data_IF_315423488562
#
_entry.id   IF_315423488562
#
_cell.length_a   1.000
_cell.length_b   1.000
_cell.length_c   1.000
_cell.angle_alpha   90.00
_cell.angle_beta   90.00
_cell.angle_gamma   90.00
#
_symmetry.space_group_name_H-M   'P 1'
#
loop_
_entity.id
_entity.type
_entity.pdbx_description
1 polymer ?
#
# COMPACT_ATOMS: atom_id res chain seq x y z
N UNK A 1 -0.73 4.93 10.69
CA UNK A 1 -1.90 5.64 10.12
C UNK A 1 -0.52 7.00 9.92
N UNK A 2 0.74 6.93 10.16
CA UNK A 2 1.38 7.89 10.03
C UNK A 2 2.18 8.00 7.86
N UNK A 3 1.78 6.56 7.89
CA UNK A 3 2.54 6.12 6.67
C UNK A 3 1.22 6.83 5.51
N UNK A 4 0.15 6.46 5.75
CA UNK A 4 -0.38 6.67 4.79
C UNK A 4 -0.95 8.25 4.51
N UNK A 5 -0.97 8.82 5.85
CA UNK A 5 -0.56 10.43 5.46
C UNK A 5 0.43 11.03 4.69
N UNK A 6 1.32 10.91 5.64
CA UNK A 6 2.82 10.93 4.30
C UNK A 6 2.34 10.83 2.98
N UNK A 7 2.03 9.26 2.56
CA UNK A 7 1.84 8.92 1.10
C UNK A 7 0.96 9.96 0.74
N UNK A 8 -0.24 10.29 0.96
CA UNK A 8 -1.23 11.18 0.74
C UNK A 8 -0.55 12.23 0.37
N UNK A 9 0.11 13.57 1.35
CA UNK A 9 0.71 14.46 1.50
C UNK A 9 1.82 14.67 0.30
N UNK A 10 2.97 13.54 -0.34
CA UNK A 10 3.56 13.39 -0.62
C UNK A 10 2.90 13.29 -2.45
N UNK A 11 1.59 12.42 -2.40
CA UNK A 11 1.39 12.18 -3.72
C UNK A 11 0.78 13.38 -3.92
N UNK A 12 -0.33 14.79 -3.20
CA UNK A 12 -0.94 15.48 -3.55
C UNK A 12 0.37 16.50 -3.49
N UNK A 13 1.10 16.63 -3.12
CA UNK A 13 2.39 17.71 -3.62
C UNK A 13 3.43 17.25 -4.98
N UNK A 14 3.19 15.83 -4.90
CA UNK A 14 3.90 15.54 -6.58
C UNK A 14 3.03 15.90 -7.37
N UNK A 15 1.69 16.13 -7.44
CA UNK A 15 0.71 15.99 -8.32
C UNK A 15 0.33 17.65 -8.24
N UNK A 16 0.73 18.79 -7.41
CA UNK A 16 0.43 19.86 -7.56
C UNK A 16 1.39 19.91 -8.47
N UNK A 17 2.72 20.24 -7.79
CA UNK A 17 4.38 19.90 -8.60
C UNK A 17 3.83 19.64 -10.40
N UNK A 18 3.53 18.72 -10.49
CA UNK A 18 3.08 18.15 -12.22
C UNK A 18 2.41 19.18 -12.78
N UNK A 19 0.98 19.67 -11.59
CA UNK A 19 0.39 20.31 -12.77
C UNK A 19 0.83 22.34 -12.59
N UNK A 20 1.50 22.64 -11.52
CA UNK A 20 1.69 23.93 -11.59
C UNK A 20 2.88 23.98 -11.72
N UNK A 21 4.49 22.90 -12.06
CA UNK A 21 5.71 23.12 -12.53
C UNK A 21 5.99 23.74 -13.67
N UNK A 22 5.06 23.83 -14.17
CA UNK A 22 5.85 24.23 -15.80
C UNK A 22 6.47 23.07 -16.76
N UNK A 23 5.97 21.52 -17.03
CA UNK A 23 6.89 20.57 -17.49
C UNK A 23 7.29 21.03 -18.94
N UNK A 24 6.97 21.85 -19.66
CA UNK A 24 7.27 22.18 -21.00
C UNK A 24 8.76 22.98 -21.22
N UNK A 25 9.28 23.72 -19.94
CA UNK A 25 10.43 24.06 -20.22
C UNK A 25 11.77 23.16 -19.42
N UNK A 26 11.30 22.16 -18.90
CA UNK A 26 12.24 21.07 -18.37
C UNK A 26 12.73 20.63 -19.38
N UNK A 27 14.29 19.72 -18.96
CA UNK A 27 14.92 18.99 -19.86
C UNK A 27 14.75 16.99 -19.77
N UNK A 28 14.45 16.56 -21.10
CA UNK A 28 13.69 15.41 -21.36
C UNK A 28 14.25 14.40 -19.41
N UNK A 29 15.39 13.88 -19.24
CA UNK A 29 15.59 13.63 -17.97
C UNK A 29 14.77 14.38 -16.64
N UNK A 30 14.51 15.42 -16.70
CA UNK A 30 13.86 16.11 -15.45
C UNK A 30 12.42 15.85 -15.76
N UNK A 31 11.75 16.12 -16.77
CA UNK A 31 10.38 15.33 -16.70
C UNK A 31 10.14 13.94 -16.55
N UNK A 32 11.18 12.86 -16.73
CA UNK A 32 11.35 12.10 -16.73
C UNK A 32 10.98 11.29 -14.89
N UNK A 33 11.89 12.67 -14.73
CA UNK A 33 11.49 12.21 -12.93
C UNK A 33 10.27 12.83 -12.23
N UNK A 34 10.28 13.85 -12.91
CA UNK A 34 8.89 14.61 -12.88
C UNK A 34 7.64 14.02 -12.68
N UNK A 35 8.05 12.78 -13.76
CA UNK A 35 6.59 12.05 -13.88
C UNK A 35 6.73 10.78 -13.04
N UNK A 36 7.60 10.14 -12.39
CA UNK A 36 8.04 9.22 -11.84
C UNK A 36 7.83 9.85 -10.29
N UNK A 37 7.87 10.53 -9.61
CA UNK A 37 6.96 11.22 -8.30
C UNK A 37 5.59 10.66 -8.01
N UNK A 38 4.63 11.58 -9.06
CA UNK A 38 3.56 11.42 -8.26
C UNK A 38 2.86 10.10 -9.34
N UNK A 39 3.65 8.93 -9.71
CA UNK A 39 3.31 7.75 -10.20
C UNK A 39 3.88 6.58 -8.80
N UNK A 40 5.27 7.20 -8.10
CA UNK A 40 5.49 6.32 -6.99
C UNK A 40 4.66 6.79 -5.99
N UNK A 41 4.25 8.43 -5.37
CA UNK A 41 3.01 8.47 -4.73
C UNK A 41 1.97 7.92 -4.31
N UNK A 42 1.37 7.36 -5.86
CA UNK A 42 0.30 6.66 -5.99
C UNK A 42 0.19 5.25 -5.66
N UNK A 43 1.52 4.92 -5.83
CA UNK A 43 2.06 3.74 -5.60
C UNK A 43 2.05 3.16 -4.09
N UNK A 44 2.49 4.06 -3.45
CA UNK A 44 2.81 4.45 -1.94
C UNK A 44 1.13 4.38 -0.92
N UNK A 45 0.53 5.45 -1.74
CA UNK A 45 -0.50 5.48 -1.30
C UNK A 45 -1.48 4.40 -1.24
N UNK A 46 -1.43 4.00 -2.44
CA UNK A 46 -2.19 2.78 -2.83
C UNK A 46 -1.97 1.47 -1.60
N UNK A 47 -0.61 1.15 -1.40
CA UNK A 47 0.06 0.02 -0.61
C UNK A 47 -0.58 0.60 0.87
N UNK A 48 -0.13 1.46 1.32
CA UNK A 48 -0.64 2.06 2.64
C UNK A 48 -2.22 1.82 3.06
N UNK A 49 -3.01 2.40 1.80
CA UNK A 49 -4.15 2.09 2.10
C UNK A 49 -4.87 0.79 2.29
N UNK A 50 -3.96 -0.05 1.17
CA UNK A 50 -4.45 -1.50 1.41
C UNK A 50 -4.47 -2.21 2.77
N UNK A 51 -2.43 -1.89 3.06
CA UNK A 51 -2.44 -2.13 4.62
C UNK A 51 -3.63 -1.63 5.58
N UNK A 52 -3.82 -0.85 5.31
CA UNK A 52 -5.03 0.31 7.07
C UNK A 52 -6.30 -0.47 6.67
N UNK A 53 -6.82 -0.57 5.62
CA UNK A 53 -7.82 -1.43 5.28
C UNK A 53 -7.65 -3.23 6.05
N UNK A 54 -6.80 -3.45 5.71
CA UNK A 54 -6.67 -4.92 6.19
C UNK A 54 -6.29 -4.76 7.80
N UNK A 55 -5.53 -3.78 8.31
CA UNK A 55 -5.52 -3.62 9.68
C UNK A 55 -6.86 -3.55 10.81
N UNK A 56 -7.58 -2.47 9.88
CA UNK A 56 -9.12 -2.22 10.20
C UNK A 56 -10.04 -2.95 10.61
N UNK A 57 -10.25 -4.17 9.32
CA UNK A 57 -10.95 -5.12 9.31
C UNK A 57 -10.50 -6.45 10.66
N UNK A 58 -9.50 -6.68 10.28
CA UNK A 58 -8.62 -8.02 11.06
C UNK A 58 -9.09 -8.39 12.61
N UNK A 59 -9.83 -9.36 12.25
CA UNK A 59 -10.50 -9.86 13.82
C UNK A 59 -9.66 -11.12 14.12
N UNK A 60 -9.57 -11.87 14.93
CA UNK A 60 -9.00 -13.31 15.67
C UNK A 60 -10.88 -13.87 16.08
N UNK A 61 -10.75 -14.91 15.23
CA UNK A 61 -12.07 -15.92 15.72
C UNK A 61 -11.18 -17.28 16.15
N UNK A 62 -12.23 -17.96 17.18
CA UNK A 62 -11.54 -19.05 17.68
C UNK A 62 -12.61 -20.37 17.19
N UNK A 63 -11.93 -21.22 16.23
CA UNK A 63 -12.31 -22.22 15.36
C UNK A 63 -12.03 -23.34 16.21
N UNK A 64 -12.48 -24.88 16.76
CA UNK A 64 -12.04 -25.66 17.72
C UNK A 64 -10.74 -25.86 18.49
N UNK A 65 -10.64 -24.39 19.20
CA UNK A 65 -9.56 -24.34 20.01
C UNK A 65 -8.44 -23.31 19.45
N UNK A 66 -8.35 -23.23 18.15
CA UNK A 66 -6.86 -22.63 17.46
C UNK A 66 -7.46 -21.16 16.83
N UNK A 67 -6.57 -19.78 17.30
CA UNK A 67 -7.06 -18.93 16.55
C UNK A 67 -6.71 -18.77 15.33
N UNK A 68 -7.93 -18.04 14.42
CA UNK A 68 -7.85 -17.59 13.23
C UNK A 68 -8.23 -16.70 12.87
N UNK A 69 -7.04 -15.89 12.04
CA UNK A 69 -7.06 -14.24 11.42
C UNK A 69 -7.76 -14.06 10.70
N UNK A 70 -8.50 -12.97 10.47
CA UNK A 70 -9.75 -12.78 9.45
C UNK A 70 -9.75 -11.24 9.09
N UNK A 71 -9.42 -11.27 7.68
CA UNK A 71 -9.66 -9.58 7.26
C UNK A 71 -10.26 -9.45 6.67
N UNK A 72 -10.64 -8.43 5.47
CA UNK A 72 -11.05 -8.41 4.18
C UNK A 72 -10.31 -7.58 3.21
N UNK A 73 -10.10 -8.23 2.14
CA UNK A 73 -9.52 -7.53 1.11
C UNK A 73 -9.92 -5.95 0.22
N UNK A 74 -9.67 -5.75 -0.61
CA UNK A 74 -9.95 -4.42 -1.29
C UNK A 74 -11.27 -4.84 -2.16
N UNK A 75 -11.32 -6.02 -2.57
CA UNK A 75 -12.46 -6.66 -3.08
C UNK A 75 -13.82 -6.81 -2.30
N UNK A 76 -13.46 -7.10 -1.20
CA UNK A 76 -14.77 -7.58 -0.05
C UNK A 76 -14.67 -8.54 0.24
N UNK A 77 -13.82 -9.80 -0.01
CA UNK A 77 -13.83 -10.96 0.22
C UNK A 77 -12.78 -11.30 1.69
N UNK A 78 -13.59 -11.92 1.90
CA UNK A 78 -12.88 -12.56 3.54
C UNK A 78 -11.49 -13.25 3.59
N UNK A 79 -10.42 -13.28 4.00
CA UNK A 79 -9.50 -14.23 4.08
C UNK A 79 -8.92 -14.45 5.26
N UNK A 80 -8.82 -15.68 5.35
CA UNK A 80 -7.75 -16.46 7.11
C UNK A 80 -6.70 -16.70 6.64
N UNK A 81 -5.96 -16.50 7.64
CA UNK A 81 -4.79 -17.53 8.13
C UNK A 81 -4.79 -17.89 9.28
N UNK A 82 -3.88 -18.82 9.80
CA UNK A 82 -3.75 -19.40 11.26
C UNK A 82 -2.43 -18.98 11.82
N UNK A 83 -1.50 -18.21 10.78
CA UNK A 83 -0.22 -17.20 11.52
C UNK A 83 -0.97 -15.85 11.61
N UNK A 84 -0.65 -15.28 12.55
CA UNK A 84 -0.24 -13.21 12.06
C UNK A 84 0.00 -12.99 10.93
N UNK A 85 -0.82 -12.69 9.73
CA UNK A 85 -0.85 -12.12 8.54
C UNK A 85 0.37 -10.26 8.75
N UNK A 86 -0.12 -10.17 9.83
CA UNK A 86 0.86 -8.30 10.23
C UNK A 86 2.78 -8.91 9.55
N UNK A 87 3.53 -10.08 10.26
CA UNK A 87 4.41 -9.77 9.80
C UNK A 87 4.50 -9.36 8.20
N UNK A 88 3.88 -10.14 7.49
CA UNK A 88 3.56 -10.17 6.08
C UNK A 88 3.29 -9.14 5.20
N UNK A 89 2.59 -8.63 6.05
CA UNK A 89 2.33 -7.16 5.44
C UNK A 89 3.25 -6.37 5.78
N UNK A 90 4.31 -6.34 6.40
CA UNK A 90 4.78 -5.00 7.04
C UNK A 90 6.59 -5.55 6.52
N UNK A 91 6.59 -6.30 6.14
CA UNK A 91 7.50 -6.54 5.24
C UNK A 91 7.49 -5.61 3.57
N UNK A 92 8.37 -5.24 4.14
CA UNK A 92 9.23 -4.24 2.91
C UNK A 92 9.67 -4.74 1.99
N UNK A 93 8.66 -5.66 1.10
CA UNK A 93 9.53 -6.32 -0.09
C UNK A 93 10.38 -7.15 -0.09
N UNK A 94 10.67 -7.71 0.58
CA UNK A 94 11.23 -9.17 -0.35
C UNK A 94 10.14 -10.23 -0.66
N UNK A 95 10.00 -10.42 -2.32
CA UNK A 95 8.90 -10.72 -2.71
C UNK A 95 9.49 -12.43 -3.21
N UNK A 96 9.37 -12.93 -1.08
CA UNK A 96 9.47 -14.45 -1.76
C UNK A 96 8.34 -15.75 -2.23
N UNK A 97 8.29 -15.87 -3.32
CA UNK A 97 7.76 -16.98 -3.46
C UNK A 97 7.29 -18.02 -3.15
N UNK A 98 6.08 -18.33 -2.24
CA UNK A 98 5.55 -19.42 -1.56
C UNK A 98 4.26 -20.29 -2.50
N UNK A 99 4.50 -20.56 -3.34
CA UNK A 99 3.63 -21.60 -3.74
C UNK A 99 3.05 -22.35 -2.52
N UNK A 100 1.43 -22.60 -3.15
CA UNK A 100 1.51 -23.55 -4.37
C UNK A 100 0.81 -24.98 -3.88
N UNK A 101 -0.33 -25.55 -3.05
CA UNK A 101 -0.45 -26.65 -3.57
C UNK A 101 -0.37 -27.40 -1.60
#
# INVERSE_FOLDING_TARGET
>A
MGQLIFALLWTAMALLLLFFGGIETLAPLERAIFTIFPITGIALTWASWRQFRRRRSLRVETVGGVSVYVWIEMDGTERRATKDPRDDWDSDGDGGDGGGD
#
